data_IF_870773198173
#
_entry.id   IF_870773198173
#
_cell.length_a   1.000
_cell.length_b   1.000
_cell.length_c   1.000
_cell.angle_alpha   90.00
_cell.angle_beta   90.00
_cell.angle_gamma   90.00
#
_symmetry.space_group_name_H-M   'P 1'
#
loop_
_entity.id
_entity.type
_entity.pdbx_description
1 polymer ?
#
# COMPACT_ATOMS: atom_id res chain seq x y z
N UNK A 1 -22.63 -26.37 -22.83
CA UNK A 1 -22.57 -25.54 -24.30
C UNK A 1 -21.28 -25.51 -25.20
N UNK A 2 -21.32 -25.65 -26.42
CA UNK A 2 -19.44 -25.30 -27.36
C UNK A 2 -19.65 -23.73 -27.06
N UNK A 3 -20.66 -23.08 -27.06
CA UNK A 3 -20.06 -21.68 -27.07
C UNK A 3 -19.88 -20.75 -26.05
N UNK A 4 -19.82 -21.49 -24.41
CA UNK A 4 -19.56 -20.84 -23.44
C UNK A 4 -18.47 -21.71 -22.68
N UNK A 5 -16.98 -21.00 -22.84
CA UNK A 5 -16.37 -21.85 -21.55
C UNK A 5 -16.11 -20.83 -20.19
N UNK A 6 -15.82 -21.76 -19.31
CA UNK A 6 -16.14 -21.23 -17.85
C UNK A 6 -14.31 -22.02 -17.34
N UNK A 7 -13.98 -21.03 -16.60
CA UNK A 7 -12.58 -21.67 -15.83
C UNK A 7 -12.97 -20.86 -14.25
N UNK A 8 -12.24 -21.95 -13.63
CA UNK A 8 -12.32 -21.79 -12.04
C UNK A 8 -10.70 -22.08 -11.74
N UNK A 9 -10.05 -21.36 -10.86
CA UNK A 9 -8.35 -21.47 -10.26
C UNK A 9 -8.66 -21.19 -8.38
N UNK A 10 -7.83 -21.84 -7.70
CA UNK A 10 -7.33 -21.51 -7.10
C UNK A 10 -5.97 -21.61 -6.84
N UNK A 11 -5.35 -20.06 -5.88
CA UNK A 11 -3.85 -20.16 -5.35
C UNK A 11 -4.17 -19.71 -4.13
N UNK A 12 -2.90 -20.20 -3.45
CA UNK A 12 -2.54 -19.84 -2.23
C UNK A 12 -1.31 -19.50 -2.19
N UNK A 13 -0.61 -18.67 -1.31
CA UNK A 13 0.77 -18.21 -1.29
C UNK A 13 0.61 -17.81 0.26
N UNK A 14 2.16 -18.07 0.90
CA UNK A 14 2.67 -17.97 2.37
C UNK A 14 3.89 -17.20 2.04
N UNK A 15 3.64 -16.32 2.34
CA UNK A 15 4.91 -15.23 3.01
C UNK A 15 5.82 -15.94 3.89
N UNK A 16 6.77 -16.07 3.69
CA UNK A 16 8.15 -16.23 5.31
C UNK A 16 9.13 -15.16 4.94
N UNK A 17 9.23 -14.76 6.64
CA UNK A 17 10.30 -13.71 6.56
C UNK A 17 11.16 -14.55 7.59
N UNK A 18 12.46 -14.62 7.26
CA UNK A 18 13.48 -15.04 8.45
C UNK A 18 13.75 -14.03 9.43
N UNK A 19 14.88 -14.52 10.29
CA UNK A 19 15.03 -13.59 11.76
C UNK A 19 16.13 -12.58 11.01
N UNK A 20 16.14 -11.33 11.00
CA UNK A 20 16.87 -10.49 9.89
C UNK A 20 17.00 -9.56 10.54
N UNK A 21 15.44 -8.96 11.70
CA UNK A 21 15.45 -7.99 12.85
C UNK A 21 16.12 -7.97 13.82
N UNK A 22 16.72 -7.16 14.69
CA UNK A 22 17.14 -6.53 15.25
C UNK A 22 16.45 -6.78 16.47
N UNK A 23 16.59 -7.20 17.72
CA UNK A 23 15.64 -6.83 19.21
C UNK A 23 16.07 -5.47 19.94
N UNK A 24 15.02 -4.93 20.11
CA UNK A 24 15.82 -3.48 20.98
C UNK A 24 15.24 -3.92 22.16
N UNK A 25 15.92 -4.62 22.88
CA UNK A 25 14.12 -4.20 24.62
C UNK A 25 14.09 -3.18 25.16
N UNK A 26 14.27 -2.21 25.13
CA UNK A 26 14.02 -1.02 25.82
C UNK A 26 12.70 -0.86 25.27
N UNK A 27 12.48 -1.03 23.97
CA UNK A 27 11.06 -0.63 22.75
C UNK A 27 9.70 -1.64 23.73
N UNK A 28 10.34 -2.85 23.66
CA UNK A 28 9.93 -4.05 24.46
C UNK A 28 8.99 -3.67 25.65
N UNK A 29 9.66 -2.66 26.61
CA UNK A 29 8.95 -2.45 28.02
C UNK A 29 8.41 -0.63 28.24
N UNK A 30 8.12 -0.32 26.58
CA UNK A 30 7.23 0.50 25.83
C UNK A 30 5.83 0.41 25.93
N UNK A 31 5.09 1.39 25.68
CA UNK A 31 3.90 1.54 25.43
C UNK A 31 3.31 1.85 24.06
N UNK A 32 2.78 1.23 23.19
CA UNK A 32 2.27 2.12 21.80
C UNK A 32 1.00 2.06 21.35
N UNK A 33 0.42 2.20 20.85
CA UNK A 33 -1.16 2.36 20.33
C UNK A 33 -0.95 1.69 18.73
N UNK A 34 -1.87 0.28 19.53
CA UNK A 34 -2.13 -0.31 17.56
C UNK A 34 -3.11 0.21 16.72
N UNK A 35 -3.24 -0.14 15.60
CA UNK A 35 -4.19 0.09 14.65
C UNK A 35 -5.55 0.89 15.43
N UNK A 36 -6.23 -0.26 16.06
CA UNK A 36 -7.83 -0.17 16.88
C UNK A 36 -7.18 0.62 17.97
N UNK A 37 -6.54 1.73 18.23
CA UNK A 37 -5.75 2.70 19.11
C UNK A 37 -6.22 1.87 20.76
N UNK A 38 -5.77 0.29 21.02
CA UNK A 38 -5.19 -0.27 22.25
C UNK A 38 -4.06 -0.05 22.85
N UNK A 39 -3.18 0.13 23.85
CA UNK A 39 -2.09 -0.25 24.54
C UNK A 39 -1.55 -1.37 23.79
N UNK A 40 -0.37 -1.35 23.22
CA UNK A 40 0.18 -2.80 23.12
C UNK A 40 2.10 -2.75 23.72
N UNK A 41 2.35 -3.93 23.73
CA UNK A 41 4.13 -3.65 23.14
C UNK A 41 4.68 -4.25 22.18
N UNK A 42 5.49 -3.32 21.01
CA UNK A 42 6.09 -4.15 20.23
C UNK A 42 7.16 -4.44 20.35
N UNK A 43 7.55 -5.70 19.60
CA UNK A 43 9.23 -6.39 19.59
C UNK A 43 9.67 -5.73 18.27
N UNK A 44 10.84 -5.14 17.95
CA UNK A 44 11.16 -4.94 16.65
C UNK A 44 11.94 -5.93 16.06
N UNK A 45 12.34 -6.87 16.74
CA UNK A 45 12.39 -8.63 15.91
C UNK A 45 11.39 -9.56 15.35
N UNK A 46 10.31 -8.69 15.63
CA UNK A 46 8.92 -9.28 15.08
C UNK A 46 8.36 -8.73 13.88
N UNK A 47 8.96 -10.01 12.59
CA UNK A 47 8.73 -9.89 11.32
C UNK A 47 7.05 -10.37 11.38
N UNK A 48 6.38 -10.24 10.20
CA UNK A 48 5.40 -10.51 10.28
C UNK A 48 5.07 -12.12 10.15
N UNK A 49 4.20 -12.25 10.96
CA UNK A 49 3.78 -14.30 11.13
C UNK A 49 3.03 -14.82 9.56
N UNK A 50 3.89 -15.67 9.24
CA UNK A 50 3.39 -16.38 7.97
C UNK A 50 1.59 -16.88 8.32
N UNK A 51 1.25 -16.04 7.49
CA UNK A 51 -0.34 -16.56 6.63
C UNK A 51 -0.84 -17.06 5.45
N UNK A 52 -2.02 -17.69 5.23
CA UNK A 52 -2.17 -18.36 3.93
C UNK A 52 -3.02 -17.23 3.43
N UNK A 53 -2.61 -17.06 2.32
CA UNK A 53 -3.24 -15.89 1.09
C UNK A 53 -4.05 -16.51 0.38
N UNK A 54 -5.39 -16.26 0.32
CA UNK A 54 -6.47 -17.67 -0.46
C UNK A 54 -6.33 -16.60 -2.20
N UNK A 55 -6.54 -16.68 -2.97
CA UNK A 55 -6.72 -16.19 -4.45
C UNK A 55 -7.54 -17.14 -5.31
N UNK A 56 -8.93 -17.05 -5.00
CA UNK A 56 -9.85 -17.75 -5.43
C UNK A 56 -10.14 -16.85 -6.93
N UNK A 57 -10.57 -17.52 -8.09
CA UNK A 57 -10.63 -16.83 -9.42
C UNK A 57 -11.43 -17.60 -10.17
N UNK A 58 -12.47 -17.00 -10.86
CA UNK A 58 -13.48 -17.28 -11.79
C UNK A 58 -13.66 -16.48 -13.05
N UNK A 59 -13.80 -16.83 -14.23
CA UNK A 59 -13.86 -16.17 -15.27
C UNK A 59 -14.64 -17.21 -16.64
N UNK A 60 -15.07 -16.53 -17.33
CA UNK A 60 -16.01 -17.29 -18.41
C UNK A 60 -15.85 -16.65 -19.97
N UNK A 61 -15.97 -16.74 -20.98
CA UNK A 61 -16.08 -16.54 -22.26
C UNK A 61 -17.03 -17.23 -22.92
N UNK A 62 -17.84 -16.31 -23.43
CA UNK A 62 -19.24 -17.00 -24.31
C UNK A 62 -19.63 -15.98 -25.58
N UNK A 63 -19.87 -16.78 -26.39
CA UNK A 63 -19.93 -16.62 -27.59
C UNK A 63 -21.84 -16.37 -27.84
N UNK A 64 -21.82 -15.41 -27.43
CA UNK A 64 -23.99 -15.06 -27.26
C UNK A 64 -24.65 -15.86 -28.20
N UNK A 65 -23.95 -15.83 -29.84
CA UNK A 65 -25.11 -16.63 -30.70
C UNK A 65 -24.38 -17.49 -31.28
N UNK A 66 -23.14 -18.04 -30.55
CA UNK A 66 -22.62 -19.07 -31.61
C UNK A 66 -22.03 -18.98 -32.99
N UNK A 67 -21.94 -17.77 -33.38
CA UNK A 67 -21.71 -16.81 -34.66
C UNK A 67 -20.48 -16.13 -34.75
N UNK A 68 -19.66 -16.38 -33.69
CA UNK A 68 -18.37 -15.32 -33.51
C UNK A 68 -18.44 -13.98 -33.42
N UNK A 69 -19.70 -13.69 -33.40
CA UNK A 69 -19.97 -11.89 -33.89
C UNK A 69 -20.09 -11.30 -32.73
N UNK A 70 -20.16 -11.60 -31.26
CA UNK A 70 -20.84 -11.28 -30.32
C UNK A 70 -20.04 -12.55 -28.81
N UNK A 71 -19.09 -11.65 -28.34
CA UNK A 71 -18.08 -12.08 -27.09
C UNK A 71 -18.77 -11.57 -25.88
N UNK A 72 -19.24 -12.28 -25.13
CA UNK A 72 -18.98 -11.49 -23.47
C UNK A 72 -18.39 -12.26 -22.41
N UNK A 73 -17.53 -11.87 -22.36
CA UNK A 73 -16.26 -12.50 -21.28
C UNK A 73 -16.23 -11.58 -19.86
N UNK A 74 -16.11 -12.37 -18.90
CA UNK A 74 -16.01 -11.21 -17.84
C UNK A 74 -14.78 -12.59 -16.31
N UNK A 75 -14.37 -12.38 -15.71
CA UNK A 75 -14.33 -12.66 -14.49
C UNK A 75 -14.12 -12.09 -13.01
N UNK A 76 -14.22 -12.62 -12.01
CA UNK A 76 -13.91 -12.12 -11.01
C UNK A 76 -12.82 -13.32 -9.77
N UNK A 77 -12.26 -12.23 -8.90
CA UNK A 77 -10.93 -13.23 -8.14
C UNK A 77 -10.25 -12.58 -6.99
N UNK A 78 -9.35 -13.09 -6.31
CA UNK A 78 -8.89 -12.25 -5.82
C UNK A 78 -7.17 -12.83 -6.04
N UNK A 79 -6.27 -11.70 -5.72
CA UNK A 79 -5.48 -12.08 -6.62
C UNK A 79 -4.35 -10.79 -5.64
N UNK A 80 -3.52 -11.80 -5.03
CA UNK A 80 -1.91 -11.80 -4.28
C UNK A 80 -1.13 -10.93 -5.23
N UNK A 81 -0.48 -9.72 -4.51
CA UNK A 81 0.33 -9.36 -5.23
C UNK A 81 1.46 -9.40 -4.22
N UNK A 82 2.69 -9.04 -4.99
CA UNK A 82 4.03 -8.74 -4.34
C UNK A 82 4.42 -7.36 -3.30
N UNK A 83 4.85 -7.48 -2.12
CA UNK A 83 5.13 -5.96 -1.48
C UNK A 83 6.19 -5.58 -1.90
N UNK A 84 6.37 -4.79 -2.15
CA UNK A 84 7.50 -3.87 -2.08
C UNK A 84 8.28 -4.59 -1.27
N UNK A 85 9.51 -5.35 -0.51
CA UNK A 85 10.19 -5.46 0.58
C UNK A 85 10.59 -4.63 1.30
N UNK A 86 10.97 -3.58 0.79
CA UNK A 86 11.51 -2.07 1.07
C UNK A 86 10.41 -1.49 2.22
N UNK A 87 9.27 -2.22 2.33
CA UNK A 87 8.37 -1.73 3.70
C UNK A 87 8.68 -2.55 4.43
N UNK A 88 8.71 -3.66 4.50
CA UNK A 88 9.49 -4.65 5.66
C UNK A 88 10.84 -4.29 6.00
N UNK A 89 11.68 -3.98 5.22
CA UNK A 89 13.05 -3.96 5.44
C UNK A 89 13.06 -2.78 6.55
N UNK A 90 12.54 -1.36 6.45
CA UNK A 90 12.42 -0.10 7.45
C UNK A 90 12.58 -0.81 8.57
N UNK A 91 11.67 -1.76 9.34
CA UNK A 91 11.86 -2.37 10.44
C UNK A 91 13.18 -3.01 10.76
N UNK A 92 13.88 -3.59 9.91
CA UNK A 92 14.78 -3.93 9.97
C UNK A 92 16.37 -2.84 10.34
N UNK A 93 15.81 -1.87 9.67
CA UNK A 93 16.96 -0.87 9.46
C UNK A 93 16.70 0.12 10.79
N UNK A 94 15.62 0.75 11.01
CA UNK A 94 14.92 1.22 12.22
C UNK A 94 14.33 0.80 13.40
N UNK A 95 15.39 0.30 13.70
CA UNK A 95 15.10 -0.71 15.33
C UNK A 95 15.98 0.31 16.54
N UNK A 96 16.45 1.14 16.60
CA UNK A 96 16.72 2.19 17.80
C UNK A 96 18.59 2.01 17.86
N UNK A 97 18.75 0.30 17.84
CA UNK A 97 20.03 0.13 17.58
C UNK A 97 20.92 -0.01 16.63
N UNK A 98 20.75 0.13 15.78
CA UNK A 98 21.45 0.05 14.15
C UNK A 98 21.69 1.72 13.52
N UNK A 99 20.34 2.73 13.99
CA UNK A 99 20.73 3.73 13.39
C UNK A 99 19.43 4.63 14.41
N UNK A 100 20.50 5.61 14.79
CA UNK A 100 19.72 7.11 15.42
C UNK A 100 20.29 8.19 15.37
N UNK A 101 19.98 9.46 15.82
CA UNK A 101 20.70 10.58 15.77
C UNK A 101 20.92 11.73 16.47
N UNK A 102 21.40 11.80 16.74
CA UNK A 102 22.22 13.22 17.47
C UNK A 102 21.80 14.32 17.14
N UNK A 103 20.61 15.32 17.71
CA UNK A 103 20.76 16.90 17.75
C UNK A 103 21.27 17.87 18.55
N UNK A 104 22.01 18.51 17.70
CA UNK A 104 23.11 19.53 18.44
C UNK A 104 22.87 20.58 18.05
N UNK A 105 21.96 21.57 19.21
CA UNK A 105 21.56 22.51 18.61
C UNK A 105 22.38 23.58 19.28
N UNK A 106 22.74 24.91 18.67
CA UNK A 106 23.87 25.82 19.35
C UNK A 106 25.05 25.59 20.19
N UNK A 107 25.16 24.36 19.58
CA UNK A 107 26.77 24.16 20.26
C UNK A 107 28.45 24.42 19.66
N UNK A 108 28.80 24.61 20.10
CA UNK A 108 30.41 24.83 19.95
C UNK A 108 31.03 23.34 19.77
N UNK A 109 30.84 22.40 20.45
CA UNK A 109 31.26 21.41 20.56
C UNK A 109 31.78 20.63 18.85
N UNK A 110 31.63 20.77 17.95
CA UNK A 110 31.45 20.30 16.96
C UNK A 110 31.64 21.61 15.33
N UNK A 111 32.49 22.07 15.80
CA UNK A 111 32.81 23.49 14.80
C UNK A 111 32.85 22.56 12.81
N UNK A 112 32.77 23.78 11.72
CA UNK A 112 32.92 22.80 11.17
C UNK A 112 34.13 22.05 10.58
N UNK A 113 33.83 21.14 9.94
CA UNK A 113 35.08 20.68 9.52
C UNK A 113 34.65 19.95 8.23
N UNK A 114 35.38 20.18 7.21
CA UNK A 114 35.50 19.53 5.79
C UNK A 114 35.53 17.91 5.78
N UNK A 115 36.07 17.15 6.51
CA UNK A 115 35.99 15.73 6.59
C UNK A 115 34.63 15.60 6.92
N UNK A 116 34.00 14.79 6.28
CA UNK A 116 32.55 14.31 7.09
C UNK A 116 32.63 13.24 7.69
N UNK A 117 33.88 12.47 8.08
CA UNK A 117 33.75 11.57 9.02
C UNK A 117 34.66 12.12 10.16
N UNK A 118 34.57 13.69 10.39
CA UNK A 118 35.18 14.37 11.51
C UNK A 118 34.82 14.00 12.86
N UNK A 119 33.29 13.72 12.74
CA UNK A 119 32.57 13.51 14.14
C UNK A 119 31.91 12.17 14.30
N UNK A 120 32.32 11.27 13.17
CA UNK A 120 31.29 9.90 13.27
C UNK A 120 31.69 9.43 14.14
N UNK A 121 30.93 8.44 14.69
CA UNK A 121 31.18 7.32 15.85
C UNK A 121 32.14 6.15 14.71
N UNK A 122 33.81 5.94 15.79
CA UNK A 122 34.09 4.88 15.84
C UNK A 122 33.63 3.42 15.73
N UNK A 123 33.15 3.31 16.88
CA UNK A 123 32.76 2.15 17.48
C UNK A 123 30.91 2.17 17.98
N UNK A 124 30.01 1.16 16.93
CA UNK A 124 29.02 0.59 17.33
C UNK A 124 28.54 -0.20 18.54
N UNK A 125 27.73 0.86 19.68
CA UNK A 125 27.67 -0.14 20.60
C UNK A 125 26.90 -1.21 21.18
N UNK A 126 25.72 -1.33 20.36
CA UNK A 126 24.89 -2.47 20.32
C UNK A 126 23.66 -1.93 21.26
N UNK A 127 23.88 -1.01 21.96
CA UNK A 127 22.80 0.00 23.00
C UNK A 127 21.80 0.76 22.31
N UNK A 128 20.39 0.81 22.61
CA UNK A 128 19.53 1.96 22.10
C UNK A 128 20.43 3.07 21.95
N UNK A 129 20.00 3.86 21.20
CA UNK A 129 20.51 5.10 21.02
C UNK A 129 19.94 6.43 22.14
N UNK A 130 20.21 7.61 22.14
CA UNK A 130 19.23 8.55 23.45
C UNK A 130 18.28 8.84 22.72
N UNK A 131 17.66 8.75 21.18
CA UNK A 131 16.64 9.02 20.55
C UNK A 131 16.71 7.88 19.31
N UNK A 132 16.01 7.74 19.10
CA UNK A 132 15.47 6.86 17.93
C UNK A 132 14.02 6.95 17.08
N UNK A 133 14.02 6.74 15.62
CA UNK A 133 12.98 6.38 15.43
C UNK A 133 12.38 4.97 14.83
N UNK A 134 11.47 4.41 14.69
CA UNK A 134 10.82 3.29 14.49
C UNK A 134 9.50 2.80 13.63
N UNK A 135 10.70 1.98 12.61
CA UNK A 135 9.54 1.30 11.72
C UNK A 135 9.37 0.12 12.28
N UNK A 136 8.01 -0.16 12.46
CA UNK A 136 7.29 -1.42 12.91
C UNK A 136 6.33 -1.97 11.96
N UNK A 137 6.05 -3.59 12.07
CA UNK A 137 4.93 -4.06 11.00
C UNK A 137 3.72 -4.73 12.51
N UNK A 138 3.13 -4.70 12.22
CA UNK A 138 1.72 -4.75 12.92
C UNK A 138 2.49 -7.19 12.72
N UNK A 139 2.06 -7.42 13.85
CA UNK A 139 2.05 -8.83 13.54
C UNK A 139 1.49 -9.74 12.57
N UNK A 140 0.23 -9.18 12.10
CA UNK A 140 -0.82 -9.74 11.72
C UNK A 140 -0.90 -9.60 10.70
N UNK A 141 -0.09 -8.56 9.94
CA UNK A 141 0.38 -7.94 8.67
C UNK A 141 0.13 -8.90 7.24
N UNK A 142 -0.69 -8.73 6.58
CA UNK A 142 -0.95 -9.60 5.17
C UNK A 142 -0.12 -8.77 4.40
N UNK A 143 -0.28 -9.66 2.94
CA UNK A 143 -0.24 -9.31 2.02
C UNK A 143 -0.72 -8.20 0.93
N UNK A 144 -0.37 -7.27 0.19
CA UNK A 144 -1.57 -6.66 -0.41
C UNK A 144 -2.24 -7.52 -1.65
N UNK A 145 -3.62 -7.93 -1.12
CA UNK A 145 -4.96 -8.81 -1.73
C UNK A 145 -5.68 -7.44 -2.22
N UNK A 146 -5.84 -7.86 -3.75
CA UNK A 146 -7.21 -6.85 -4.44
C UNK A 146 -8.04 -7.96 -4.65
N UNK A 147 -9.32 -8.03 -4.30
CA UNK A 147 -10.34 -8.53 -5.06
C UNK A 147 -10.69 -7.81 -6.70
N UNK A 148 -10.82 -8.50 -7.91
CA UNK A 148 -11.16 -7.63 -9.06
C UNK A 148 -11.61 -8.17 -9.80
N UNK A 149 -12.48 -7.86 -10.27
CA UNK A 149 -13.97 -8.21 -11.56
C UNK A 149 -14.10 -7.38 -12.71
N UNK A 150 -13.85 -7.85 -13.69
CA UNK A 150 -13.94 -7.35 -15.36
C UNK A 150 -15.41 -8.16 -16.03
N UNK A 151 -15.95 -7.10 -16.44
CA UNK A 151 -16.88 -7.61 -17.61
C UNK A 151 -16.51 -7.09 -19.26
N UNK A 152 -16.39 -7.51 -20.40
CA UNK A 152 -16.46 -7.09 -21.30
C UNK A 152 -17.09 -7.59 -22.48
N UNK A 153 -17.49 -6.77 -23.28
CA UNK A 153 -18.44 -7.08 -25.02
C UNK A 153 -17.52 -7.18 -25.81
N UNK A 154 -17.30 -7.69 -26.42
CA UNK A 154 -16.58 -7.64 -27.76
C UNK A 154 -17.73 -7.93 -29.31
N UNK A 155 -17.80 -7.13 -30.39
CA UNK A 155 -18.65 -6.97 -30.95
C UNK A 155 -18.06 -6.72 -32.16
N UNK A 156 -18.05 -7.78 -33.59
CA UNK A 156 -17.60 -7.61 -34.57
C UNK A 156 -18.95 -6.37 -35.65
N UNK A 157 -18.72 -5.56 -36.28
CA UNK A 157 -19.48 -4.76 -37.00
C UNK A 157 -19.21 -5.05 -38.70
N UNK A 158 -19.88 -4.36 -38.96
CA UNK A 158 -19.67 -3.94 -40.58
C UNK A 158 -18.21 -3.72 -40.57
N UNK A 159 -18.25 -3.97 -41.77
CA UNK A 159 -17.04 -3.14 -42.42
C UNK A 159 -15.62 -3.92 -42.13
N UNK A 160 -15.47 -5.06 -41.16
CA UNK A 160 -14.56 -5.74 -40.41
C UNK A 160 -13.98 -4.98 -39.08
N UNK A 161 -15.00 -4.47 -38.39
CA UNK A 161 -15.07 -2.97 -37.47
C UNK A 161 -14.92 -3.98 -35.91
N UNK A 162 -14.02 -4.47 -35.20
CA UNK A 162 -13.88 -4.84 -33.49
C UNK A 162 -14.55 -3.66 -32.97
N UNK A 163 -15.63 -3.96 -32.27
CA UNK A 163 -16.25 -2.84 -30.67
C UNK A 163 -15.78 -3.86 -29.69
N UNK A 164 -14.74 -3.24 -28.69
CA UNK A 164 -14.72 -3.60 -27.23
C UNK A 164 -14.98 -2.58 -26.42
N UNK A 165 -16.18 -2.93 -25.62
CA UNK A 165 -16.53 -1.92 -24.14
C UNK A 165 -16.19 -2.81 -22.99
N UNK A 166 -15.28 -2.51 -22.55
CA UNK A 166 -14.91 -3.11 -20.88
C UNK A 166 -14.82 -2.26 -19.84
N UNK A 167 -15.97 -3.18 -18.53
CA UNK A 167 -15.27 -2.14 -17.06
C UNK A 167 -14.57 -3.22 -16.73
N UNK A 168 -13.65 -2.68 -15.45
CA UNK A 168 -12.81 -3.50 -14.79
C UNK A 168 -13.37 -2.48 -13.02
N UNK A 169 -13.48 -3.03 -11.77
CA UNK A 169 -13.66 -2.89 -10.26
C UNK A 169 -12.56 -3.61 -9.69
N UNK A 170 -12.03 -3.29 -8.69
CA UNK A 170 -11.00 -3.34 -7.84
C UNK A 170 -11.54 -2.91 -6.59
N UNK A 171 -11.10 -3.45 -5.12
CA UNK A 171 -11.19 -3.07 -4.30
C UNK A 171 -10.35 -3.72 -3.64
N UNK A 172 -9.50 -2.94 -2.13
CA UNK A 172 -8.37 -3.43 -1.34
C UNK A 172 -9.47 -4.69 -0.24
N UNK A 173 -8.31 -5.88 -0.30
CA UNK A 173 -8.97 -6.94 0.73
C UNK A 173 -8.01 -6.72 1.28
N UNK A 174 -6.92 -6.80 1.73
CA UNK A 174 -5.43 -6.42 2.53
C UNK A 174 -4.59 -5.13 1.91
N UNK A 175 -5.60 -3.87 1.80
CA UNK A 175 -4.36 -2.68 1.15
C UNK A 175 -3.44 -2.40 2.49
N UNK A 176 -2.53 -1.40 2.32
CA UNK A 176 -1.64 -0.86 2.92
C UNK A 176 -1.82 0.40 3.89
N UNK A 177 -1.95 0.30 5.00
CA UNK A 177 -2.12 1.58 5.95
C UNK A 177 -0.90 1.77 6.31
N UNK A 178 -0.48 2.60 7.22
CA UNK A 178 0.82 3.28 8.14
C UNK A 178 0.05 4.37 9.38
N UNK A 179 0.58 4.42 10.08
CA UNK A 179 -0.37 5.01 11.50
C UNK A 179 1.53 4.89 12.41
N UNK A 180 0.97 6.16 12.87
CA UNK A 180 2.48 6.38 14.39
C UNK A 180 1.79 5.60 15.57
N UNK A 181 2.25 4.75 15.68
CA UNK A 181 2.05 4.34 17.27
C UNK A 181 2.27 4.79 18.17
N UNK A 182 3.27 5.71 18.04
CA UNK A 182 3.40 6.99 19.50
C UNK A 182 3.05 7.71 19.46
N UNK A 183 1.81 8.00 19.10
CA UNK A 183 0.82 9.18 19.04
C UNK A 183 -0.63 8.59 19.79
N UNK A 184 -0.87 9.77 20.54
CA UNK A 184 -2.00 9.25 21.89
C UNK A 184 -3.16 9.83 21.12
N UNK A 185 -4.65 9.57 21.65
CA UNK A 185 -5.59 9.35 21.05
C UNK A 185 -5.42 11.28 20.32
N UNK A 186 -6.59 11.50 19.26
CA UNK A 186 -6.25 12.45 19.14
C UNK A 186 -7.91 13.23 19.63
N UNK A 187 -7.54 14.37 20.49
CA UNK A 187 -8.25 14.85 21.72
C UNK A 187 -9.47 15.93 20.96
N UNK A 188 -9.29 16.67 19.78
CA UNK A 188 -10.01 17.23 18.89
C UNK A 188 -9.77 17.01 17.30
N UNK A 189 -10.71 17.85 16.83
CA UNK A 189 -10.71 17.92 15.40
C UNK A 189 -10.30 19.00 14.63
N UNK A 190 -9.77 19.90 13.39
CA UNK A 190 -10.29 20.47 12.76
C UNK A 190 -11.72 21.40 13.08
N UNK A 191 -11.94 22.52 12.94
CA UNK A 191 -13.53 22.95 12.65
C UNK A 191 -13.38 23.58 11.17
N UNK A 192 -14.73 23.65 10.80
CA UNK A 192 -14.91 23.66 9.50
C UNK A 192 -15.21 23.01 8.01
N UNK A 193 -14.61 23.65 6.67
CA UNK A 193 -14.49 22.03 5.49
C UNK A 193 -13.28 21.39 5.81
N UNK A 194 -12.43 21.46 7.01
CA UNK A 194 -11.39 20.38 7.21
C UNK A 194 -11.66 19.52 8.65
N UNK A 195 -12.51 18.52 8.57
CA UNK A 195 -12.44 18.38 9.96
C UNK A 195 -11.57 16.82 10.38
N UNK A 196 -10.29 16.98 9.95
CA UNK A 196 -9.46 15.85 10.35
C UNK A 196 -9.05 15.70 11.93
N UNK A 197 -8.22 14.62 12.11
CA UNK A 197 -7.90 14.93 13.80
C UNK A 197 -7.00 15.24 13.77
N UNK A 198 -6.35 16.31 15.11
CA UNK A 198 -5.80 16.97 15.89
C UNK A 198 -5.10 16.60 16.74
N UNK A 199 -4.08 15.95 16.77
CA UNK A 199 -3.23 15.79 18.20
C UNK A 199 -2.54 16.79 18.71
N UNK A 200 -3.13 16.95 19.99
CA UNK A 200 -2.23 18.37 21.03
C UNK A 200 -2.05 17.59 22.03
N UNK A 201 -0.70 17.54 22.34
CA UNK A 201 0.21 16.91 23.45
C UNK A 201 1.06 16.13 23.22
N UNK A 202 1.96 15.57 24.09
CA UNK A 202 2.99 15.11 24.08
C UNK A 202 3.30 13.74 23.60
N UNK A 203 3.86 13.02 23.05
CA UNK A 203 4.12 11.42 22.71
C UNK A 203 4.01 10.79 23.64
N UNK A 204 3.46 9.41 23.58
CA UNK A 204 3.90 8.44 24.26
C UNK A 204 4.83 8.26 24.92
N UNK A 205 5.83 7.97 24.28
CA UNK A 205 7.03 7.54 24.58
C UNK A 205 7.56 8.95 23.91
N UNK A 206 8.89 9.81 25.18
CA UNK A 206 9.33 10.80 24.77
C UNK A 206 10.73 10.90 24.05
N UNK A 207 11.24 9.73 24.30
CA UNK A 207 11.99 9.14 23.56
C UNK A 207 12.50 8.92 22.07
N UNK A 208 11.07 8.28 21.77
CA UNK A 208 11.01 8.03 20.56
C UNK A 208 10.09 8.74 19.69
N UNK A 209 10.72 9.68 18.71
CA UNK A 209 10.16 10.52 17.87
C UNK A 209 8.45 10.29 17.04
N UNK A 210 9.04 8.99 16.66
CA UNK A 210 7.92 8.70 15.41
C UNK A 210 8.26 6.61 15.86
N UNK A 211 6.71 6.26 15.71
CA UNK A 211 7.17 4.66 16.15
C UNK A 211 5.76 4.10 14.73
N UNK A 212 6.54 4.50 12.94
CA UNK A 212 5.81 4.65 12.01
C UNK A 212 5.58 2.89 11.52
N UNK A 213 3.99 2.45 11.59
CA UNK A 213 3.46 1.24 11.59
C UNK A 213 2.85 0.92 10.68
N UNK A 214 3.30 -0.04 10.25
CA UNK A 214 2.81 -0.78 8.60
C UNK A 214 2.12 -1.45 9.59
N UNK A 215 0.35 -1.51 8.60
CA UNK A 215 -0.90 -2.17 8.99
C UNK A 215 -1.25 -2.21 7.32
N UNK A 216 -2.59 -3.16 7.64
CA UNK A 216 -3.58 -3.49 6.57
C UNK A 216 -4.70 -2.32 6.61
N UNK A 217 -5.83 -2.03 5.13
CA UNK A 217 -6.89 -1.71 5.88
C UNK A 217 -7.64 -1.96 4.49
N UNK A 218 -8.68 -2.06 4.57
CA UNK A 218 -9.80 -2.81 2.97
C UNK A 218 -10.51 -1.48 2.72
N UNK A 219 -10.13 -0.66 2.69
CA UNK A 219 -11.06 1.05 2.26
C UNK A 219 -10.65 1.07 0.52
N UNK A 220 -9.38 0.98 -0.25
CA UNK A 220 -9.11 1.74 -1.21
C UNK A 220 -10.11 0.66 -2.41
N UNK A 221 -10.14 1.66 -3.69
CA UNK A 221 -10.70 0.62 -4.61
C UNK A 221 -10.20 1.68 -6.18
N UNK A 222 -11.11 1.16 -6.99
CA UNK A 222 -10.73 1.65 -8.38
C UNK A 222 -11.50 0.63 -9.59
N UNK A 223 -11.85 1.89 -9.99
CA UNK A 223 -12.71 1.66 -11.43
C UNK A 223 -12.60 1.94 -12.64
N UNK A 224 -12.06 1.40 -13.87
CA UNK A 224 -11.86 2.08 -15.45
C UNK A 224 -13.55 1.21 -15.88
N UNK A 225 -13.28 2.12 -17.08
CA UNK A 225 -14.82 2.22 -18.02
C UNK A 225 -13.90 2.30 -19.48
N UNK A 226 -13.56 1.36 -20.46
CA UNK A 226 -12.95 1.82 -21.82
C UNK A 226 -13.75 1.19 -23.03
N UNK A 227 -13.60 2.18 -24.10
CA UNK A 227 -13.76 1.50 -25.10
C UNK A 227 -12.80 1.68 -26.22
N UNK A 228 -13.05 0.47 -27.55
CA UNK A 228 -11.95 0.67 -28.27
C UNK A 228 -13.08 0.50 -29.84
N UNK A 229 -12.16 0.94 -31.00
CA UNK A 229 -12.80 0.13 -32.07
C UNK A 229 -11.31 -0.28 -32.63
N UNK A 230 -11.46 -0.97 -33.35
CA UNK A 230 -10.15 -1.58 -34.73
C UNK A 230 -10.37 -2.03 -35.51
N UNK A 231 -9.72 -1.59 -36.63
CA UNK A 231 -10.07 -2.64 -37.73
C UNK A 231 -8.56 -3.14 -38.52
N UNK A 232 -8.38 -4.06 -38.63
CA UNK A 232 -7.65 -4.71 -39.59
C UNK A 232 -7.90 -4.51 -40.71
N UNK A 233 -6.99 -4.22 -42.19
CA UNK A 233 -7.73 -4.28 -43.40
C UNK A 233 -6.80 -4.77 -43.94
N UNK A 234 -6.92 -5.98 -45.00
CA UNK A 234 -6.65 -6.80 -45.73
C UNK A 234 -5.12 -6.28 -46.44
N UNK A 235 -5.07 -5.13 -46.56
CA UNK A 235 -3.24 -4.52 -47.32
C UNK A 235 -1.89 -4.64 -46.22
N UNK A 236 -2.42 -5.10 -44.72
CA UNK A 236 -1.65 -5.19 -43.92
C UNK A 236 -1.96 -3.79 -42.92
N UNK A 237 -2.56 -2.58 -43.30
CA UNK A 237 -2.96 -1.66 -42.46
C UNK A 237 -3.78 -1.90 -41.53
N UNK A 238 -3.75 -1.21 -40.25
CA UNK A 238 -4.15 -1.78 -38.64
C UNK A 238 -4.89 -0.40 -38.14
N UNK A 239 -5.63 0.08 -37.79
CA UNK A 239 -5.85 1.28 -37.20
C UNK A 239 -7.00 0.85 -35.72
N UNK A 240 -6.41 1.92 -34.93
CA UNK A 240 -7.22 1.58 -33.57
C UNK A 240 -7.45 2.93 -32.66
N UNK A 241 -8.21 3.28 -32.92
CA UNK A 241 -9.03 4.33 -31.52
C UNK A 241 -9.38 3.46 -29.78
N UNK A 242 -8.64 4.09 -29.25
CA UNK A 242 -9.62 3.36 -27.70
C UNK A 242 -9.35 4.99 -26.35
N UNK A 243 -10.76 5.18 -25.70
CA UNK A 243 -10.74 5.56 -24.89
C UNK A 243 -11.17 5.11 -23.43
N UNK A 244 -10.39 5.78 -22.34
CA UNK A 244 -10.97 5.03 -20.79
C UNK A 244 -10.57 6.10 -20.34
N UNK A 245 -11.96 6.01 -19.33
CA UNK A 245 -11.93 6.75 -17.78
C UNK A 245 -12.38 5.60 -17.25
N UNK A 246 -11.83 6.21 -15.85
CA UNK A 246 -11.66 5.68 -14.76
C UNK A 246 -11.15 6.68 -13.22
N UNK A 247 -11.57 6.00 -11.82
CA UNK A 247 -10.91 6.41 -10.62
C UNK A 247 -10.50 5.67 -9.70
N UNK A 248 -9.21 6.19 -8.95
CA UNK A 248 -8.77 5.54 -7.64
C UNK A 248 -9.02 6.23 -6.52
N UNK A 249 -9.21 5.85 -5.49
CA UNK A 249 -8.85 6.06 -4.25
C UNK A 249 -8.39 5.46 -3.81
N UNK A 250 -7.45 5.71 -2.28
CA UNK A 250 -6.87 5.25 -1.51
C UNK A 250 -6.78 5.81 -0.24
N UNK A 251 -5.80 5.63 0.64
CA UNK A 251 -5.34 6.04 2.10
C UNK A 251 -4.33 6.70 1.86
N UNK A 252 -3.15 5.79 1.04
CA UNK A 252 -2.10 6.06 1.17
C UNK A 252 -1.05 5.60 -0.09
N UNK A 253 -0.14 6.63 -0.82
CA UNK A 253 0.69 6.25 -1.91
C UNK A 253 1.94 5.50 -1.55
N UNK A 254 2.45 4.48 -0.81
CA UNK A 254 3.38 3.88 -0.37
C UNK A 254 4.63 4.31 -0.86
N UNK A 255 5.76 5.10 -0.15
CA UNK A 255 7.18 5.41 -0.78
C UNK A 255 7.90 3.94 -0.30
N UNK A 256 9.20 3.99 -0.24
CA UNK A 256 10.10 3.31 0.28
C UNK A 256 10.54 3.34 1.16
N UNK A 257 10.36 4.47 2.35
CA UNK A 257 10.51 5.01 3.67
C UNK A 257 9.30 5.05 4.63
N UNK A 258 9.09 4.25 5.48
CA UNK A 258 7.78 4.42 6.37
C UNK A 258 7.75 5.22 6.94
N UNK A 259 8.59 6.73 7.33
CA UNK A 259 8.81 7.47 8.30
C UNK A 259 7.74 8.99 6.68
N UNK A 260 8.80 9.01 5.72
CA UNK A 260 8.43 9.49 4.81
C UNK A 260 7.14 9.34 4.20
N UNK A 261 6.31 8.11 3.93
CA UNK A 261 5.62 7.48 3.90
C UNK A 261 4.47 8.10 4.65
N UNK A 262 4.46 8.30 5.69
CA UNK A 262 3.25 8.72 6.82
C UNK A 262 3.53 10.52 6.90
N UNK A 263 4.53 11.07 6.62
CA UNK A 263 4.46 12.37 6.85
C UNK A 263 4.25 12.83 5.77
N UNK A 264 4.27 12.28 4.56
CA UNK A 264 4.53 13.18 2.85
C UNK A 264 3.26 12.73 2.13
N UNK A 265 2.88 11.31 2.42
CA UNK A 265 2.43 10.19 1.46
C UNK A 265 0.65 10.11 1.74
N UNK A 266 0.06 10.70 2.89
CA UNK A 266 -1.39 10.59 2.85
C UNK A 266 -2.25 10.77 2.47
N UNK A 267 -3.18 10.19 1.92
CA UNK A 267 -4.18 10.78 0.25
C UNK A 267 -4.96 11.62 1.76
N UNK A 268 -5.07 12.80 1.11
CA UNK A 268 -6.23 14.29 1.93
C UNK A 268 -7.00 14.82 1.23
N UNK A 269 -6.96 14.35 -0.08
CA UNK A 269 -8.18 15.32 -1.39
C UNK A 269 -9.09 15.46 -0.37
N UNK A 270 -9.86 15.30 0.22
CA UNK A 270 -10.75 15.36 0.62
C UNK A 270 -10.97 15.55 2.36
N UNK A 271 -10.61 16.65 2.86
CA UNK A 271 -11.13 17.03 4.77
C UNK A 271 -11.99 16.45 5.07
N UNK A 272 -13.43 16.41 4.40
CA UNK A 272 -14.79 16.26 5.21
C UNK A 272 -14.21 14.60 5.28
N UNK A 273 -13.64 13.92 4.34
CA UNK A 273 -13.23 12.21 4.38
C UNK A 273 -12.16 12.01 4.72
N UNK A 274 -11.21 12.33 5.62
CA UNK A 274 -9.35 12.34 5.85
C UNK A 274 -8.99 11.00 5.81
N UNK A 275 -9.71 9.87 5.48
CA UNK A 275 -9.46 8.57 5.16
C UNK A 275 -9.54 7.89 3.85
N UNK A 276 -9.63 8.32 2.86
CA UNK A 276 -10.00 7.76 1.40
C UNK A 276 -9.95 9.08 0.19
N UNK A 277 -9.21 9.08 -0.62
CA UNK A 277 -9.12 10.27 -1.53
C UNK A 277 -8.18 9.75 -3.13
N UNK A 278 -8.31 10.27 -3.51
CA UNK A 278 -7.62 10.09 -4.95
C UNK A 278 -5.75 9.64 -4.85
N UNK A 279 -5.84 8.65 -5.67
CA UNK A 279 -4.32 8.02 -6.18
C UNK A 279 -3.78 8.77 -6.36
N UNK A 280 -2.44 9.62 -6.22
CA UNK A 280 -1.56 9.78 -7.55
C UNK A 280 -0.91 8.47 -8.59
N UNK A 281 -1.19 7.05 -7.84
CA UNK A 281 -0.74 6.25 -8.71
C UNK A 281 -1.70 5.66 -9.73
N UNK A 282 -2.63 6.47 -9.60
CA UNK A 282 -3.55 6.16 -10.80
C UNK A 282 -3.37 6.84 -12.03
N UNK A 283 -2.79 6.26 -12.75
CA UNK A 283 -1.73 6.79 -14.14
C UNK A 283 -2.88 6.39 -15.35
N UNK A 284 -3.84 6.95 -15.17
CA UNK A 284 -4.72 7.16 -16.48
C UNK A 284 -4.27 7.97 -17.38
N UNK A 285 -3.40 7.07 -18.13
CA UNK A 285 -3.07 7.60 -19.84
C UNK A 285 -3.16 7.00 -20.66
#
# INVERSE_FOLDING_TARGET
>A
RKNLKFTAGLRFDIPYFGETALRNPEVETMYFRNADGRFVNFRTDQLPEPNILWSPRVGFNWDVFDNQKTQFRGGSGVFTGRPAYVWISNQVGNNGILTGFAQLDNTTTRPFNPNPDAYKPTQVSGTPASSYELALTEPNFKFPQVWRTNVAVDQKLPLGIIATAEFIYSSDVNGLAYYNANLPVATSQFNGPDNRYRWSGNRINSKVPNAVTLSNQAVGYSWVGSFSLERPFSNGLFVKGAYSYGETKNTVDPGSIAAGTWFNNPIISDPNNPGLGFSSNFMGH
#
